data_IF_090926990872
#
_entry.id   IF_090926990872
#
_cell.length_a   1.000
_cell.length_b   1.000
_cell.length_c   1.000
_cell.angle_alpha   90.00
_cell.angle_beta   90.00
_cell.angle_gamma   90.00
#
_symmetry.space_group_name_H-M   'P 1'
#
loop_
_entity.id
_entity.type
_entity.pdbx_description
1 polymer ?
#
# COMPACT_ATOMS: atom_id res chain seq x y z
N UNK A 1 3.86 -6.37 -8.59
CA UNK A 1 5.05 -5.87 -7.44
C UNK A 1 4.48 -4.36 -6.88
N UNK A 2 3.25 -4.36 -6.36
CA UNK A 2 2.81 -2.48 -6.00
C UNK A 2 1.81 -2.93 -5.19
N UNK A 3 1.83 -2.58 -3.67
CA UNK A 3 0.56 -2.24 -2.96
C UNK A 3 0.88 -0.74 -2.77
N UNK A 4 -0.12 0.10 -2.60
CA UNK A 4 -0.06 1.44 -2.09
C UNK A 4 -1.30 1.74 -1.65
N UNK A 5 -1.69 2.42 -0.29
CA UNK A 5 -2.56 3.45 0.13
C UNK A 5 -3.00 3.76 -0.50
N UNK A 6 -4.54 4.14 -0.53
CA UNK A 6 -6.02 4.76 -0.97
C UNK A 6 -5.05 6.91 -1.46
N UNK A 7 -5.43 7.11 -2.44
CA UNK A 7 -4.75 8.56 -2.57
C UNK A 7 -3.29 9.04 -2.88
N UNK A 8 -2.79 8.23 -3.74
CA UNK A 8 -1.96 8.51 -4.37
C UNK A 8 -1.80 9.04 -5.65
N UNK A 9 -0.95 9.95 -5.89
CA UNK A 9 -1.10 10.46 -7.80
C UNK A 9 -1.20 8.95 -9.06
N UNK A 10 -1.89 9.08 -9.79
CA UNK A 10 -2.61 8.24 -11.16
C UNK A 10 -1.44 7.52 -11.99
N UNK A 11 -0.13 8.59 -12.28
CA UNK A 11 0.77 8.92 -13.04
C UNK A 11 0.91 7.42 -13.84
N UNK A 12 1.10 6.51 -13.26
CA UNK A 12 2.10 5.26 -14.27
C UNK A 12 2.11 3.89 -13.53
N UNK A 13 1.19 3.39 -13.93
CA UNK A 13 0.98 1.61 -13.22
C UNK A 13 -0.36 1.04 -13.06
N UNK A 14 -0.09 -0.08 -14.49
CA UNK A 14 -0.77 -1.16 -14.55
C UNK A 14 -1.36 -2.18 -13.55
N UNK A 15 -2.22 -2.37 -12.89
CA UNK A 15 -2.55 -2.93 -11.73
C UNK A 15 -2.45 -2.74 -10.23
N UNK A 16 -3.28 -2.01 -9.44
CA UNK A 16 -2.94 -1.75 -8.28
C UNK A 16 -3.55 -2.49 -7.48
N UNK A 17 -3.39 -3.32 -7.23
CA UNK A 17 -4.01 -4.16 -5.80
C UNK A 17 -3.92 -3.53 -4.54
N UNK A 18 -4.67 -3.52 -3.92
CA UNK A 18 -4.98 -2.62 -2.33
C UNK A 18 -4.46 -3.49 -1.50
N UNK A 19 -3.64 -3.53 -0.32
CA UNK A 19 -3.56 -4.48 0.80
C UNK A 19 -4.12 -5.43 0.97
N UNK A 20 -5.53 -5.09 1.55
CA UNK A 20 -6.80 -5.94 1.57
C UNK A 20 -6.64 -7.05 0.01
N UNK A 21 -6.44 -6.69 -0.59
CA UNK A 21 -6.78 -7.64 -1.98
C UNK A 21 -5.70 -8.46 -2.09
N UNK A 22 -4.58 -8.02 -2.02
CA UNK A 22 -3.13 -8.96 -1.79
C UNK A 22 -3.28 -9.70 -0.75
N UNK A 23 -3.94 -9.92 0.84
CA UNK A 23 -4.37 -11.04 1.52
C UNK A 23 -4.84 -11.62 1.29
N UNK A 24 -6.26 -11.22 0.29
CA UNK A 24 -7.55 -11.90 0.26
C UNK A 24 -6.85 -13.16 -1.26
N UNK A 25 -5.88 -12.48 -1.83
CA UNK A 25 -4.94 -13.35 -2.76
C UNK A 25 -4.16 -13.82 -2.44
N UNK A 26 -4.30 -14.25 -0.89
CA UNK A 26 -3.22 -15.44 -0.32
C UNK A 26 -1.79 -14.56 -0.20
N UNK A 27 -1.31 -13.45 -0.65
CA UNK A 27 0.27 -13.07 -0.58
C UNK A 27 0.36 -12.66 1.12
N UNK A 28 2.01 -13.48 1.56
CA UNK A 28 2.22 -13.61 2.95
C UNK A 28 2.61 -12.53 3.28
N UNK A 29 3.67 -12.16 2.04
CA UNK A 29 4.56 -10.40 2.34
C UNK A 29 4.02 -9.18 1.26
N UNK A 30 3.57 -8.01 1.80
CA UNK A 30 3.29 -6.84 1.28
C UNK A 30 4.45 -5.93 0.84
N UNK A 31 5.21 -5.81 -0.12
CA UNK A 31 6.58 -4.93 -0.50
C UNK A 31 5.76 -3.59 -0.70
N UNK A 32 5.58 -2.46 0.11
CA UNK A 32 5.20 -0.97 0.17
C UNK A 32 6.15 -0.18 0.08
N UNK A 33 6.51 0.75 -1.02
CA UNK A 33 7.69 1.55 -1.29
C UNK A 33 7.21 2.87 -1.29
N UNK A 34 7.11 3.65 -2.38
CA UNK A 34 6.88 4.97 -2.59
C UNK A 34 5.99 5.59 -1.43
N UNK A 35 4.62 5.05 -1.39
CA UNK A 35 3.59 5.63 -0.42
C UNK A 35 4.04 5.95 1.20
N UNK A 36 5.12 5.16 1.56
CA UNK A 36 6.00 4.94 2.97
C UNK A 36 6.84 5.65 2.85
N UNK A 37 7.69 5.11 2.18
CA UNK A 37 9.27 6.15 2.05
C UNK A 37 9.32 7.86 1.24
N UNK A 38 8.34 8.41 1.14
CA UNK A 38 8.02 9.89 0.22
C UNK A 38 6.79 10.46 1.07
N UNK A 39 6.23 9.61 2.16
CA UNK A 39 5.04 10.32 3.01
C UNK A 39 5.85 11.28 3.52
N UNK A 40 4.81 12.32 3.99
CA UNK A 40 5.37 13.55 4.94
C UNK A 40 5.40 12.93 6.49
N UNK A 41 4.86 11.83 6.62
CA UNK A 41 4.65 11.19 8.24
C UNK A 41 4.69 9.52 7.53
N UNK A 42 5.80 8.71 7.19
CA UNK A 42 5.86 7.59 7.29
C UNK A 42 5.64 6.48 8.31
N UNK A 43 5.32 6.66 9.37
CA UNK A 43 4.89 6.20 10.39
C UNK A 43 3.15 6.46 10.34
N UNK A 44 2.85 7.27 10.07
CA UNK A 44 1.51 7.43 10.15
C UNK A 44 0.68 6.58 8.92
N UNK A 45 1.63 6.48 7.69
CA UNK A 45 1.46 5.95 6.35
C UNK A 45 1.36 4.32 6.83
N UNK A 46 2.69 3.87 7.59
CA UNK A 46 2.27 2.67 7.83
C UNK A 46 1.52 2.11 9.01
N UNK A 47 1.04 2.80 10.06
CA UNK A 47 0.02 2.95 10.27
C UNK A 47 -1.96 2.78 9.79
N UNK A 48 -1.84 3.37 8.73
CA UNK A 48 -2.80 3.61 7.94
C UNK A 48 -3.30 2.44 7.21
N UNK A 49 -1.91 1.79 6.60
CA UNK A 49 -2.07 0.32 5.68
C UNK A 49 -2.51 -0.45 6.31
N UNK A 50 -1.98 -1.11 7.99
CA UNK A 50 -2.22 -1.56 9.03
C UNK A 50 -3.82 -1.84 9.58
N UNK A 51 -3.75 -0.35 9.82
CA UNK A 51 -5.27 -0.13 10.08
C UNK A 51 -6.41 -0.96 8.87
N UNK A 52 -6.06 -1.15 7.37
CA UNK A 52 -6.61 -1.30 6.20
C UNK A 52 -6.88 -2.57 6.20
N UNK A 53 -5.36 -3.39 6.84
CA UNK A 53 -5.90 -5.01 6.60
C UNK A 53 -6.09 -5.74 7.93
N UNK A 54 -6.65 -4.70 9.13
CA UNK A 54 -6.66 -5.21 10.44
C UNK A 54 -8.36 -5.85 10.06
#
# INVERSE_FOLDING_TARGET
PGIRPAGSAQDDQRRILTPRQALDAGSDYLVIGRPISQAADPAKALAAVVAEIA
#
